data_IF_192611499085
#
_entry.id   IF_192611499085
#
_cell.length_a   1.000
_cell.length_b   1.000
_cell.length_c   1.000
_cell.angle_alpha   90.00
_cell.angle_beta   90.00
_cell.angle_gamma   90.00
#
_symmetry.space_group_name_H-M   'P 1'
#
loop_
_entity.id
_entity.type
_entity.pdbx_description
1 polymer ?
#
# COMPACT_ATOMS: atom_id res chain seq x y z
N UNK A 1 24.35 28.52 -8.61
CA UNK A 1 24.40 28.67 -7.30
C UNK A 1 24.83 27.16 -6.49
N UNK A 2 25.49 27.00 -5.42
CA UNK A 2 25.84 25.91 -4.91
C UNK A 2 24.54 26.20 -3.49
N UNK A 3 24.12 24.60 -3.89
CA UNK A 3 22.70 24.81 -2.41
C UNK A 3 24.05 24.67 -1.08
N UNK A 4 23.47 25.57 -0.01
CA UNK A 4 24.56 25.59 1.08
C UNK A 4 24.59 23.94 2.37
N UNK A 5 25.55 23.78 2.61
CA UNK A 5 25.68 22.40 3.05
C UNK A 5 24.46 21.78 4.08
N UNK A 6 24.24 23.00 5.35
CA UNK A 6 23.25 23.10 6.08
C UNK A 6 21.58 23.15 5.60
N UNK A 7 21.61 23.45 4.55
CA UNK A 7 20.00 23.45 4.02
C UNK A 7 20.04 21.88 3.09
N UNK A 8 21.03 21.05 2.85
CA UNK A 8 20.88 20.13 2.48
C UNK A 8 20.26 19.14 3.53
N UNK A 9 21.47 19.15 4.44
CA UNK A 9 20.93 18.80 5.62
C UNK A 9 19.50 18.72 6.25
N UNK A 10 19.03 19.81 6.21
CA UNK A 10 17.34 20.30 6.63
C UNK A 10 16.48 19.66 5.86
N UNK A 11 17.00 19.45 4.66
CA UNK A 11 15.92 18.76 3.32
C UNK A 11 15.95 18.00 3.54
N UNK A 12 17.22 17.13 3.93
CA UNK A 12 16.92 15.38 4.11
C UNK A 12 16.00 15.24 5.38
N UNK A 13 16.38 15.60 6.00
CA UNK A 13 15.54 15.86 7.56
C UNK A 13 13.85 15.73 7.94
N UNK A 14 13.56 16.91 6.84
CA UNK A 14 12.29 17.28 6.77
C UNK A 14 11.73 15.80 5.66
N UNK A 15 12.31 15.61 4.81
CA UNK A 15 12.54 14.64 4.17
C UNK A 15 11.37 13.04 4.50
N UNK A 16 12.37 12.69 6.06
CA UNK A 16 12.80 11.88 6.51
C UNK A 16 11.50 12.14 7.23
N UNK A 17 11.14 12.93 7.99
CA UNK A 17 10.16 13.79 8.44
C UNK A 17 8.26 13.49 7.94
N UNK A 18 8.21 13.91 6.86
CA UNK A 18 7.18 13.70 6.50
C UNK A 18 6.66 12.68 5.72
N UNK A 19 8.19 11.76 5.35
CA UNK A 19 7.61 10.19 5.19
C UNK A 19 6.90 9.33 6.72
N UNK A 20 7.51 9.87 8.04
CA UNK A 20 7.05 9.31 8.76
C UNK A 20 5.44 9.54 8.88
N UNK A 21 5.04 10.95 9.11
CA UNK A 21 3.82 11.51 8.72
C UNK A 21 2.84 11.12 7.90
N UNK A 22 3.43 10.78 6.92
CA UNK A 22 2.51 10.38 5.69
C UNK A 22 2.04 8.42 5.90
N UNK A 23 3.51 8.17 6.61
CA UNK A 23 2.75 6.71 7.12
C UNK A 23 2.03 6.78 8.62
N UNK A 24 1.84 7.72 9.25
CA UNK A 24 0.84 7.96 10.34
C UNK A 24 -0.44 8.20 9.57
N UNK A 25 -0.34 8.77 8.60
CA UNK A 25 -1.83 9.19 8.40
C UNK A 25 -2.37 7.82 7.46
N UNK A 26 -1.62 7.01 7.11
CA UNK A 26 -1.59 5.73 6.56
C UNK A 26 -2.39 4.67 7.04
N UNK A 27 -1.27 4.31 8.31
CA UNK A 27 -2.39 3.87 9.70
C UNK A 27 -3.53 3.95 9.72
N UNK A 28 -3.59 5.56 10.08
CA UNK A 28 -5.17 6.25 10.59
C UNK A 28 -5.90 5.60 9.77
N UNK A 29 -6.06 5.53 8.25
CA UNK A 29 -6.83 5.58 7.21
C UNK A 29 -6.87 3.98 7.44
N UNK A 30 -6.26 3.49 7.58
CA UNK A 30 -6.47 1.59 7.33
C UNK A 30 -6.95 1.46 8.69
N UNK A 31 -6.58 2.06 9.97
CA UNK A 31 -7.54 1.98 11.07
C UNK A 31 -8.86 2.25 10.61
N UNK A 32 -9.73 3.45 10.75
CA UNK A 32 -10.74 3.39 10.25
C UNK A 32 -11.39 2.40 9.63
N UNK A 33 -10.78 2.56 8.17
CA UNK A 33 -11.43 1.79 7.15
C UNK A 33 -11.87 0.01 7.87
N UNK A 34 -10.85 -0.77 8.12
CA UNK A 34 -10.82 -1.07 8.59
C UNK A 34 -11.82 -1.95 10.12
N UNK A 35 -11.83 -0.67 10.61
CA UNK A 35 -12.89 -0.71 12.00
C UNK A 35 -14.04 -0.71 11.32
N UNK A 36 -14.64 0.08 10.19
CA UNK A 36 -16.09 0.04 9.73
C UNK A 36 -16.52 -1.49 9.21
N UNK A 37 -15.12 -1.80 8.27
CA UNK A 37 -15.70 -3.22 8.07
C UNK A 37 -15.79 -4.88 8.84
N UNK A 38 -14.73 -4.32 10.23
CA UNK A 38 -15.00 -5.68 10.64
C UNK A 38 -15.58 -5.55 12.02
N UNK A 39 -16.23 -4.16 12.59
CA UNK A 39 -17.02 -3.88 13.69
C UNK A 39 -17.99 -3.55 13.06
N UNK A 40 -19.17 -3.77 12.14
CA UNK A 40 -20.10 -3.07 11.50
C UNK A 40 -20.91 -2.29 12.71
N UNK A 41 -20.85 -2.84 13.74
CA UNK A 41 -21.73 -2.22 15.01
C UNK A 41 -21.47 -1.20 15.46
N UNK A 42 -20.19 -0.87 15.05
CA UNK A 42 -19.26 0.05 16.11
C UNK A 42 -19.20 -0.49 17.63
N UNK A 43 -19.08 -1.77 17.81
CA UNK A 43 -19.14 -1.96 19.51
C UNK A 43 -17.48 -2.30 19.69
N UNK A 44 -16.94 -1.50 20.95
CA UNK A 44 -15.46 -1.67 20.84
C UNK A 44 -15.82 -3.12 22.49
N UNK A 45 -14.92 -4.21 21.75
CA UNK A 45 -15.19 -5.30 22.63
C UNK A 45 -14.14 -4.99 24.00
N UNK A 46 -14.34 -5.32 25.16
CA UNK A 46 -12.96 -5.82 25.93
C UNK A 46 -12.01 -6.23 25.83
N UNK A 47 -12.62 -7.49 24.79
CA UNK A 47 -11.06 -8.04 24.37
C UNK A 47 -11.30 -8.70 22.95
N UNK A 48 -10.07 -8.66 22.28
CA UNK A 48 -10.04 -8.87 20.94
C UNK A 48 -10.59 -10.56 20.60
N UNK A 49 -11.59 -10.81 20.00
CA UNK A 49 -12.40 -11.80 19.61
C UNK A 49 -11.30 -12.69 18.29
N UNK A 50 -10.50 -14.23 18.37
CA UNK A 50 -9.68 -14.11 16.84
C UNK A 50 -10.77 -13.87 15.57
N UNK A 51 -12.18 -13.71 15.34
CA UNK A 51 -12.86 -13.28 14.54
C UNK A 51 -12.58 -12.04 13.88
N UNK A 52 -12.39 -10.92 14.48
CA UNK A 52 -11.91 -9.84 14.59
C UNK A 52 -10.71 -9.54 14.07
N UNK A 53 -9.93 -10.09 15.44
CA UNK A 53 -8.18 -10.30 14.87
C UNK A 53 -7.56 -10.96 13.33
N UNK A 54 -8.67 -11.80 12.80
CA UNK A 54 -8.59 -12.40 11.01
C UNK A 54 -9.05 -11.26 10.76
N UNK A 55 -10.54 -11.14 10.68
CA UNK A 55 -11.27 -9.87 9.81
C UNK A 55 -9.86 -8.55 10.03
N UNK A 56 -9.17 -8.21 10.83
CA UNK A 56 -8.15 -6.65 10.46
C UNK A 56 -7.16 -7.28 9.55
N UNK A 57 -6.48 -8.67 10.10
CA UNK A 57 -5.63 -9.02 9.56
C UNK A 57 -5.51 -8.80 7.91
N UNK A 58 -6.57 -9.45 7.76
CA UNK A 58 -7.77 -9.44 6.38
C UNK A 58 -7.83 -8.52 5.32
N UNK A 59 -8.53 -7.61 6.20
CA UNK A 59 -9.11 -6.26 5.66
C UNK A 59 -7.78 -5.60 5.17
N UNK A 60 -6.63 -5.28 5.97
CA UNK A 60 -5.10 -4.49 5.91
C UNK A 60 -4.74 -5.07 4.55
N UNK A 61 -4.59 -6.37 4.36
CA UNK A 61 -3.67 -6.98 3.40
C UNK A 61 -4.61 -6.99 1.97
N UNK A 62 -5.51 -7.27 2.24
CA UNK A 62 -6.27 -6.61 1.10
C UNK A 62 -6.54 -4.94 0.71
N UNK A 63 -6.62 -4.34 1.46
CA UNK A 63 -6.57 -2.99 1.36
C UNK A 63 -5.29 -2.34 0.52
N UNK A 64 -4.46 -3.35 1.24
CA UNK A 64 -2.68 -2.91 0.43
C UNK A 64 -2.71 -3.34 -1.05
N UNK A 65 -2.98 -4.77 -0.93
CA UNK A 65 -3.19 -5.09 -2.28
C UNK A 65 -4.34 -4.77 -3.37
N UNK A 66 -5.43 -4.26 -3.28
CA UNK A 66 -6.37 -3.77 -4.07
C UNK A 66 -5.49 -2.59 -4.70
N UNK A 67 -5.10 -1.48 -3.47
CA UNK A 67 -4.52 -0.50 -3.66
C UNK A 67 -3.15 -0.21 -4.77
N UNK A 68 -2.32 -1.18 -4.61
CA UNK A 68 -1.51 -1.45 -5.18
C UNK A 68 -1.79 -1.90 -6.50
N UNK A 69 -2.68 -3.12 -7.02
CA UNK A 69 -3.22 -3.37 -8.15
C UNK A 69 -4.05 -2.23 -8.83
N UNK A 70 -4.85 -1.03 -8.13
CA UNK A 70 -5.07 0.24 -8.89
C UNK A 70 -3.90 1.13 -9.36
N UNK A 71 -2.58 1.65 -8.79
CA UNK A 71 -2.12 2.26 -8.59
C UNK A 71 -1.19 1.53 -10.11
N UNK A 72 -0.88 0.12 -10.16
CA UNK A 72 -0.31 -0.41 -10.94
C UNK A 72 -1.02 -0.23 -12.29
N UNK A 73 -2.58 -0.56 -12.47
CA UNK A 73 -3.42 -0.60 -13.56
C UNK A 73 -3.22 0.93 -14.33
N UNK A 74 -3.28 2.19 -13.27
CA UNK A 74 -3.41 3.31 -13.62
C UNK A 74 -2.05 3.54 -14.33
N UNK A 75 -0.82 3.33 -13.83
CA UNK A 75 0.55 3.59 -14.28
C UNK A 75 0.27 3.09 -15.47
N UNK A 76 0.04 1.21 -15.77
CA UNK A 76 0.05 1.48 -17.06
C UNK A 76 -0.36 1.37 -18.23
N UNK A 77 -1.90 2.18 -17.79
CA UNK A 77 -2.41 2.86 -18.56
C UNK A 77 -2.00 4.57 -19.14
N UNK A 78 -1.18 4.98 -18.37
CA UNK A 78 -0.73 5.81 -18.56
C UNK A 78 0.89 5.94 -19.22
N UNK A 79 1.00 4.81 -19.68
CA UNK A 79 2.07 4.81 -20.40
C UNK A 79 2.00 4.15 -21.84
N UNK A 80 0.34 3.99 -21.95
CA UNK A 80 -0.24 3.52 -23.32
C UNK A 80 -0.62 4.72 -24.65
N UNK A 81 0.46 5.38 -25.01
CA UNK A 81 0.99 5.30 -26.04
C UNK A 81 2.30 4.86 -26.44
N UNK A 82 1.42 3.27 -26.98
CA UNK A 82 2.48 2.10 -27.87
C UNK A 82 1.90 1.13 -27.37
N UNK A 83 1.01 0.22 -28.11
CA UNK A 83 1.12 -0.96 -27.48
C UNK A 83 2.39 -1.77 -28.10
N UNK A 84 2.23 -2.89 -26.98
CA UNK A 84 3.31 -4.08 -26.59
C UNK A 84 2.43 -5.30 -26.66
N UNK A 85 2.11 -6.28 -27.60
CA UNK A 85 1.86 -7.49 -27.62
C UNK A 85 2.21 -8.55 -26.27
N UNK A 86 1.42 -9.06 -25.12
CA UNK A 86 1.80 -9.92 -24.46
C UNK A 86 1.96 -11.37 -25.24
N UNK A 87 2.77 -11.50 -25.51
CA UNK A 87 2.80 -13.09 -26.49
C UNK A 87 3.29 -13.86 -24.67
N UNK A 88 2.07 -14.89 -24.33
CA UNK A 88 2.04 -15.73 -23.83
C UNK A 88 3.33 -16.94 -24.39
N UNK A 89 4.38 -16.80 -24.18
CA UNK A 89 5.28 -18.15 -24.16
C UNK A 89 4.81 -19.36 -23.17
N UNK A 90 4.10 -20.23 -23.16
CA UNK A 90 3.88 -21.44 -22.92
C UNK A 90 5.18 -22.02 -23.01
N UNK A 91 6.34 -21.60 -22.17
CA UNK A 91 7.77 -22.58 -22.60
C UNK A 91 8.57 -22.54 -21.13
N UNK A 92 7.96 -22.36 -20.30
CA UNK A 92 8.77 -22.80 -18.81
C UNK A 92 7.52 -24.41 -18.03
N UNK A 93 7.05 -24.89 -19.17
CA UNK A 93 6.47 -26.41 -18.85
C UNK A 93 7.17 -27.23 -18.72
N UNK A 94 8.43 -27.08 -19.04
CA UNK A 94 9.82 -27.92 -19.41
C UNK A 94 11.22 -27.32 -18.19
N UNK A 95 10.47 -26.86 -17.12
CA UNK A 95 12.08 -26.58 -16.19
C UNK A 95 11.42 -27.78 -14.88
N UNK A 96 11.01 -28.64 -15.02
CA UNK A 96 10.91 -29.57 -14.35
C UNK A 96 12.76 -30.38 -13.68
N UNK A 97 13.04 -29.34 -12.32
CA UNK A 97 13.08 -29.82 -11.42
C UNK A 97 13.06 -29.12 -10.20
#
# INVERSE_FOLDING_TARGET
>A
MAVDPSLSGFLQELQAETQKAKFAEQVHTLTGRCWDVCFPDNRYPGRMDPRNERCLSNCVNRFIDASAFMVNHLQGHSSSGGGHHHETTEAKKSSWW
#
